data_IF_728606579898
#
_entry.id   IF_728606579898
#
_cell.length_a   1.000
_cell.length_b   1.000
_cell.length_c   1.000
_cell.angle_alpha   90.00
_cell.angle_beta   90.00
_cell.angle_gamma   90.00
#
_symmetry.space_group_name_H-M   'P 1'
#
loop_
_entity.id
_entity.type
_entity.pdbx_description
1 polymer ?
#
# COMPACT_ATOMS: atom_id res chain seq x y z
N UNK A 1 -46.35 -3.13 -8.54
CA UNK A 1 -46.30 -5.09 -8.47
C UNK A 1 -44.76 -4.67 -8.95
N UNK A 2 -43.73 -5.09 -8.53
CA UNK A 2 -42.25 -4.36 -9.01
C UNK A 2 -42.16 -6.09 -9.38
N UNK A 3 -41.72 -6.32 -10.59
CA UNK A 3 -41.50 -7.67 -11.28
C UNK A 3 -39.77 -7.57 -11.08
N UNK A 4 -39.22 -8.65 -10.03
CA UNK A 4 -37.86 -8.97 -9.77
C UNK A 4 -36.66 -9.28 -10.77
N UNK A 5 -35.64 -8.98 -10.66
CA UNK A 5 -34.51 -9.30 -10.83
C UNK A 5 -34.13 -10.71 -11.44
N UNK A 6 -34.22 -10.81 -12.86
CA UNK A 6 -34.25 -12.09 -13.44
C UNK A 6 -32.51 -12.78 -13.79
N UNK A 7 -31.86 -12.89 -13.16
CA UNK A 7 -30.38 -13.35 -13.07
C UNK A 7 -30.31 -13.49 -14.84
N UNK A 8 -29.95 -12.69 -15.26
CA UNK A 8 -29.98 -12.86 -16.73
C UNK A 8 -28.14 -14.10 -16.87
N UNK A 9 -28.41 -15.44 -17.64
CA UNK A 9 -27.26 -16.14 -18.33
C UNK A 9 -26.24 -15.40 -18.82
N UNK A 10 -24.86 -16.02 -18.61
CA UNK A 10 -23.90 -15.47 -19.27
C UNK A 10 -24.28 -15.39 -20.70
N UNK A 11 -25.15 -16.70 -21.06
CA UNK A 11 -25.48 -16.78 -23.13
C UNK A 11 -26.36 -15.78 -23.58
N UNK A 12 -27.60 -15.04 -22.55
CA UNK A 12 -28.67 -13.76 -22.62
C UNK A 12 -27.22 -12.39 -22.41
N UNK A 13 -26.25 -12.40 -21.47
CA UNK A 13 -25.63 -11.08 -21.21
C UNK A 13 -24.66 -11.04 -23.17
N UNK A 14 -24.09 -11.74 -23.17
CA UNK A 14 -23.61 -12.11 -24.72
C UNK A 14 -24.10 -11.85 -25.76
N UNK A 15 -25.72 -12.47 -25.54
CA UNK A 15 -26.70 -11.91 -26.86
C UNK A 15 -27.29 -10.60 -26.76
N UNK A 16 -27.28 -9.70 -25.71
CA UNK A 16 -28.00 -8.41 -25.22
C UNK A 16 -26.47 -7.33 -25.82
N UNK A 17 -25.54 -7.85 -25.48
CA UNK A 17 -24.30 -7.09 -26.18
C UNK A 17 -24.17 -7.33 -27.71
N UNK A 18 -23.75 -8.66 -28.27
CA UNK A 18 -23.55 -8.23 -29.74
C UNK A 18 -25.37 -7.69 -30.04
N UNK A 19 -26.05 -7.67 -29.41
CA UNK A 19 -27.31 -6.68 -30.17
C UNK A 19 -27.26 -5.56 -30.16
N UNK A 20 -26.44 -4.97 -29.36
CA UNK A 20 -26.38 -3.69 -28.85
C UNK A 20 -25.07 -2.94 -29.77
N UNK A 21 -23.99 -3.62 -30.10
CA UNK A 21 -23.19 -3.26 -31.13
C UNK A 21 -23.65 -3.10 -32.72
N UNK A 22 -22.42 -2.47 -33.17
CA UNK A 22 -22.84 -2.15 -34.10
C UNK A 22 -22.53 -2.89 -35.52
N UNK A 23 -23.06 -3.31 -36.54
CA UNK A 23 -22.67 -4.75 -37.17
C UNK A 23 -21.16 -5.19 -37.77
N UNK A 24 -20.50 -4.11 -37.98
CA UNK A 24 -18.75 -4.63 -37.99
C UNK A 24 -18.44 -5.19 -36.42
N UNK A 25 -18.25 -4.32 -35.38
CA UNK A 25 -17.81 -4.88 -34.16
C UNK A 25 -18.70 -6.09 -33.38
N UNK A 26 -20.06 -6.63 -33.79
CA UNK A 26 -21.01 -7.78 -33.88
C UNK A 26 -20.22 -9.02 -34.78
N UNK A 27 -19.69 -8.85 -36.16
CA UNK A 27 -19.04 -9.59 -36.90
C UNK A 27 -18.03 -10.08 -36.20
N UNK A 28 -16.83 -9.31 -35.95
CA UNK A 28 -15.80 -9.14 -35.34
C UNK A 28 -15.37 -9.83 -33.97
N UNK A 29 -16.56 -10.06 -33.16
CA UNK A 29 -17.04 -10.99 -32.14
C UNK A 29 -17.20 -12.39 -32.77
N UNK A 30 -18.03 -12.41 -33.45
CA UNK A 30 -18.28 -13.46 -33.96
C UNK A 30 -16.75 -14.69 -34.56
N UNK A 31 -16.49 -13.60 -35.42
CA UNK A 31 -15.23 -14.67 -36.01
C UNK A 31 -14.38 -14.66 -35.55
N UNK A 32 -14.30 -15.03 -34.10
CA UNK A 32 -13.42 -15.14 -32.70
C UNK A 32 -13.94 -16.14 -32.56
N UNK A 33 -15.09 -16.59 -32.42
CA UNK A 33 -16.26 -18.05 -31.91
C UNK A 33 -15.99 -19.14 -33.06
N UNK A 34 -16.12 -19.90 -32.07
CA UNK A 34 -16.05 -21.63 -32.77
C UNK A 34 -17.51 -21.68 -33.65
N UNK A 35 -18.07 -22.19 -34.57
CA UNK A 35 -18.95 -22.69 -35.22
C UNK A 35 -20.33 -22.84 -34.18
N UNK A 36 -19.97 -23.66 -33.57
CA UNK A 36 -21.18 -24.08 -32.32
C UNK A 36 -21.08 -22.94 -31.58
N UNK A 37 -20.70 -21.97 -30.77
CA UNK A 37 -20.63 -20.58 -29.87
C UNK A 37 -21.48 -20.02 -31.01
N UNK A 38 -21.21 -19.47 -32.47
CA UNK A 38 -22.17 -18.85 -33.13
C UNK A 38 -23.48 -18.98 -33.21
N UNK A 39 -23.99 -20.28 -33.01
CA UNK A 39 -24.71 -21.05 -33.28
C UNK A 39 -25.75 -20.73 -32.28
N UNK A 40 -25.39 -21.20 -31.14
CA UNK A 40 -26.06 -20.97 -29.90
C UNK A 40 -26.13 -19.45 -29.69
N UNK A 41 -25.64 -18.77 -29.60
CA UNK A 41 -25.50 -16.94 -29.74
C UNK A 41 -26.86 -16.26 -30.71
N UNK A 42 -26.30 -17.02 -31.82
CA UNK A 42 -27.69 -16.95 -32.97
C UNK A 42 -28.83 -17.26 -32.52
N UNK A 43 -29.14 -18.36 -32.09
CA UNK A 43 -30.21 -19.28 -31.69
C UNK A 43 -30.94 -18.04 -30.59
N UNK A 44 -29.93 -17.81 -29.51
CA UNK A 44 -30.64 -17.12 -28.23
C UNK A 44 -30.92 -15.31 -28.41
N UNK A 45 -30.67 -15.20 -29.55
CA UNK A 45 -30.65 -13.79 -30.41
C UNK A 45 -31.81 -13.62 -30.99
N UNK A 46 -32.27 -14.44 -31.38
CA UNK A 46 -33.74 -15.01 -32.20
C UNK A 46 -34.29 -15.04 -31.28
N UNK A 47 -34.37 -16.33 -30.01
CA UNK A 47 -35.29 -16.27 -29.15
C UNK A 47 -35.68 -14.89 -28.34
N UNK A 48 -34.45 -14.12 -28.20
CA UNK A 48 -34.69 -12.61 -27.52
C UNK A 48 -35.44 -11.82 -28.66
N UNK A 49 -36.65 -11.70 -28.96
CA UNK A 49 -37.73 -10.75 -29.32
C UNK A 49 -37.43 -9.50 -29.06
N UNK A 50 -37.74 -9.29 -27.86
CA UNK A 50 -36.91 -7.63 -27.40
C UNK A 50 -36.71 -7.76 -26.35
N UNK A 51 -35.53 -6.78 -25.91
CA UNK A 51 -35.12 -6.39 -24.61
C UNK A 51 -35.14 -4.81 -24.56
N UNK A 52 -35.81 -4.83 -23.24
CA UNK A 52 -35.79 -3.87 -22.67
C UNK A 52 -34.65 -2.81 -22.62
N UNK A 53 -34.95 -1.48 -22.68
CA UNK A 53 -33.65 -1.02 -22.71
C UNK A 53 -32.84 -0.53 -21.55
N UNK A 54 -33.70 -0.60 -19.87
CA UNK A 54 -33.00 -0.90 -18.69
C UNK A 54 -32.25 -1.85 -18.48
N UNK A 55 -32.65 -2.87 -19.10
CA UNK A 55 -31.85 -3.86 -19.03
C UNK A 55 -30.64 -4.08 -20.15
N UNK A 56 -30.76 -3.85 -21.31
CA UNK A 56 -29.53 -3.41 -22.04
C UNK A 56 -28.55 -3.01 -21.55
N UNK A 57 -29.19 -1.56 -20.82
CA UNK A 57 -28.39 -0.39 -20.96
C UNK A 57 -27.60 -1.41 -18.64
N UNK A 58 -28.17 -1.71 -18.63
CA UNK A 58 -27.22 -2.94 -17.31
C UNK A 58 -26.36 -3.64 -17.76
N UNK A 59 -26.71 -4.61 -18.81
CA UNK A 59 -25.54 -5.10 -19.09
C UNK A 59 -24.10 -4.31 -19.67
N UNK A 60 -24.30 -3.78 -20.55
CA UNK A 60 -23.54 -2.70 -21.04
C UNK A 60 -22.66 -2.03 -20.12
N UNK A 61 -23.00 -1.58 -19.00
CA UNK A 61 -22.58 -1.09 -17.73
C UNK A 61 -21.80 -2.22 -17.00
N UNK A 62 -22.40 -3.49 -16.79
CA UNK A 62 -21.56 -4.29 -16.23
C UNK A 62 -20.37 -4.90 -16.91
N UNK A 63 -20.80 -5.02 -18.64
CA UNK A 63 -19.66 -5.55 -18.94
C UNK A 63 -18.73 -4.47 -19.76
N UNK A 64 -18.96 -2.90 -19.43
CA UNK A 64 -18.20 -2.29 -19.46
C UNK A 64 -17.08 -1.59 -18.61
N UNK A 65 -18.12 -2.10 -17.18
CA UNK A 65 -16.69 -2.52 -15.62
C UNK A 65 -16.17 -3.71 -15.66
N UNK A 66 -16.19 -4.85 -16.56
CA UNK A 66 -15.69 -6.00 -16.36
C UNK A 66 -14.63 -6.02 -17.69
N UNK A 67 -14.75 -5.05 -18.72
CA UNK A 67 -13.37 -4.58 -20.15
C UNK A 67 -12.49 -4.04 -18.94
N UNK A 68 -12.57 -2.47 -18.31
CA UNK A 68 -12.19 -1.72 -17.52
C UNK A 68 -11.42 -2.75 -15.98
N UNK A 69 -11.78 -3.17 -15.58
CA UNK A 69 -11.03 -4.41 -14.83
C UNK A 69 -10.33 -5.38 -15.26
N UNK A 70 -10.14 -5.86 -16.88
CA UNK A 70 -9.56 -6.78 -17.18
C UNK A 70 -8.86 -5.82 -18.40
N UNK A 71 -8.49 -5.19 -18.86
CA UNK A 71 -7.81 -4.21 -20.20
C UNK A 71 -6.38 -3.04 -19.28
N UNK A 72 -6.50 -3.28 -17.93
CA UNK A 72 -5.27 -2.90 -17.42
C UNK A 72 -4.22 -3.47 -17.42
N UNK A 73 -3.00 -2.67 -18.17
CA UNK A 73 -1.77 -3.56 -18.10
C UNK A 73 -1.20 -3.49 -16.96
N UNK A 74 -1.10 -4.74 -16.27
CA UNK A 74 -0.47 -5.08 -14.77
C UNK A 74 0.24 -4.34 -14.47
N UNK A 75 0.85 -3.50 -13.71
CA UNK A 75 1.75 -2.43 -13.29
C UNK A 75 1.67 -1.23 -14.03
N UNK A 76 1.14 -1.53 -15.15
CA UNK A 76 1.41 0.42 -16.11
C UNK A 76 1.03 1.04 -15.56
N UNK A 77 0.53 1.64 -14.38
CA UNK A 77 0.15 2.37 -13.83
C UNK A 77 1.37 3.33 -12.77
N UNK A 78 2.38 2.20 -12.92
CA UNK A 78 3.63 2.66 -12.18
C UNK A 78 4.49 3.54 -12.92
N UNK A 79 4.22 3.22 -14.73
CA UNK A 79 4.71 4.45 -15.42
C UNK A 79 4.58 5.90 -15.32
N UNK A 80 3.83 5.70 -14.51
CA UNK A 80 3.28 7.45 -14.57
C UNK A 80 4.19 8.24 -13.06
N UNK A 81 4.47 7.32 -12.31
CA UNK A 81 5.31 7.40 -10.72
C UNK A 81 6.82 7.37 -10.70
N UNK A 82 7.02 8.32 -9.83
CA UNK A 82 8.61 8.76 -9.63
C UNK A 82 9.67 7.54 -9.55
N UNK A 83 10.49 7.30 -9.95
CA UNK A 83 11.72 5.80 -9.62
C UNK A 83 11.61 5.50 -8.43
N UNK A 84 11.75 6.53 -7.29
CA UNK A 84 12.17 6.85 -5.74
C UNK A 84 11.03 6.11 -5.22
N UNK A 85 9.19 6.99 -5.46
CA UNK A 85 8.45 6.48 -4.80
C UNK A 85 8.16 4.75 -5.22
N UNK A 86 8.35 3.91 -6.44
CA UNK A 86 8.07 2.41 -6.83
C UNK A 86 9.39 2.16 -5.76
N UNK A 87 10.42 2.14 -5.59
CA UNK A 87 11.45 1.69 -5.33
C UNK A 87 10.98 1.49 -4.08
N UNK A 88 10.57 2.48 -2.81
CA UNK A 88 9.81 2.46 -1.60
C UNK A 88 8.79 1.51 -1.43
N UNK A 89 8.37 2.26 -2.11
CA UNK A 89 6.49 0.96 -2.11
C UNK A 89 7.20 -0.72 -2.29
N UNK A 90 7.53 -0.67 -2.99
CA UNK A 90 8.26 -2.33 -3.30
C UNK A 90 9.21 -2.39 -2.08
N UNK A 91 9.74 -1.85 -1.68
CA UNK A 91 10.60 -1.88 -0.27
C UNK A 91 10.12 -2.82 0.81
N UNK A 92 10.68 -3.93 0.96
CA UNK A 92 10.25 -4.90 2.10
C UNK A 92 9.29 -6.51 1.77
N UNK A 93 9.40 -6.58 0.19
CA UNK A 93 8.32 -6.95 -0.45
C UNK A 93 9.45 -8.26 -0.99
N UNK A 94 9.12 -9.46 -1.00
CA UNK A 94 9.62 -10.72 -1.34
C UNK A 94 10.96 -10.19 -2.64
N UNK A 95 11.73 -10.56 -2.86
CA UNK A 95 12.08 -10.71 -4.02
C UNK A 95 11.59 -10.90 -5.63
N UNK A 96 10.85 -12.19 -5.07
CA UNK A 96 10.39 -12.45 -6.66
C UNK A 96 8.84 -11.82 -7.22
N UNK A 97 8.50 -10.78 -6.11
CA UNK A 97 7.30 -10.03 -6.86
C UNK A 97 8.01 -8.54 -6.88
N UNK A 98 8.96 -8.27 -6.03
CA UNK A 98 9.90 -7.06 -6.85
C UNK A 98 10.23 -7.45 -8.42
N UNK A 99 10.85 -8.51 -8.59
CA UNK A 99 10.92 -9.12 -10.12
C UNK A 99 9.86 -9.26 -10.89
N UNK A 100 8.72 -9.46 -10.19
CA UNK A 100 6.84 -9.61 -11.10
C UNK A 100 7.16 -7.93 -11.63
N UNK A 101 6.85 -7.21 -10.65
CA UNK A 101 6.30 -6.24 -10.95
C UNK A 101 7.46 -5.49 -11.85
N UNK A 102 9.13 -5.27 -11.61
CA UNK A 102 9.84 -4.85 -12.66
C UNK A 102 9.90 -5.34 -14.15
N UNK A 103 9.76 -6.77 -13.95
CA UNK A 103 8.84 -7.31 -15.23
C UNK A 103 7.89 -7.07 -16.30
N UNK A 104 7.18 -5.77 -15.74
CA UNK A 104 6.35 -5.52 -16.32
C UNK A 104 6.63 -3.64 -16.95
N UNK A 105 7.76 -3.38 -16.20
CA UNK A 105 8.08 -2.02 -16.20
C UNK A 105 8.99 -2.13 -17.60
N UNK A 106 9.26 -0.19 -18.43
CA UNK A 106 10.01 -0.93 -19.18
C UNK A 106 11.62 -0.62 -18.27
N UNK A 107 12.50 -0.84 -19.67
CA UNK A 107 13.68 -1.52 -19.04
C UNK A 107 14.40 -0.05 -18.66
N UNK A 108 14.02 1.31 -18.78
CA UNK A 108 14.78 2.48 -18.13
C UNK A 108 14.41 2.17 -16.84
N UNK A 109 12.69 2.06 -16.59
CA UNK A 109 12.27 3.23 -15.26
C UNK A 109 12.92 1.39 -14.39
N UNK A 110 12.98 -0.16 -14.88
CA UNK A 110 13.47 -0.92 -13.55
C UNK A 110 14.55 -1.05 -13.36
N UNK A 111 15.98 -0.66 -14.57
CA UNK A 111 16.72 -0.18 -14.12
C UNK A 111 17.32 1.19 -12.83
N UNK A 112 16.39 1.61 -12.88
CA UNK A 112 16.38 3.09 -12.00
C UNK A 112 15.90 2.81 -10.85
N UNK A 113 14.75 1.68 -10.87
CA UNK A 113 14.55 1.46 -9.49
C UNK A 113 15.31 0.54 -8.90
N UNK A 114 15.69 -1.16 -9.85
CA UNK A 114 17.09 -1.39 -9.44
C UNK A 114 18.26 -0.71 -8.56
N UNK A 115 18.56 0.26 -9.28
CA UNK A 115 19.66 1.02 -8.78
C UNK A 115 19.20 1.56 -7.03
N UNK A 116 17.66 1.10 -6.75
CA UNK A 116 17.78 2.15 -5.43
C UNK A 116 18.18 0.73 -4.46
N UNK A 117 17.58 -0.17 -4.56
CA UNK A 117 17.13 -1.52 -3.94
C UNK A 117 19.12 -1.66 -3.23
N UNK A 118 18.92 -1.84 -2.01
CA UNK A 118 19.67 -2.55 -1.01
C UNK A 118 20.17 -3.90 -2.27
N UNK A 119 21.67 -3.56 -1.70
CA UNK A 119 22.62 -4.94 -2.49
C UNK A 119 21.99 -6.33 -2.39
N UNK A 120 22.00 -6.59 -1.08
CA UNK A 120 21.10 -8.02 -0.72
C UNK A 120 19.66 -8.11 -1.46
N UNK A 121 19.62 -7.14 -1.08
CA UNK A 121 17.73 -7.47 -2.44
C UNK A 121 18.04 -7.48 -3.76
N UNK A 122 18.93 -6.58 -4.41
CA UNK A 122 19.15 -6.08 -5.57
C UNK A 122 19.43 -7.44 -6.60
N UNK A 123 20.46 -8.67 -5.75
CA UNK A 123 21.25 -9.82 -6.26
C UNK A 123 19.88 -10.42 -6.58
N UNK A 124 19.35 -11.33 -5.46
CA UNK A 124 18.05 -11.84 -5.59
C UNK A 124 17.41 -11.16 -6.57
N UNK A 125 16.49 -10.13 -6.49
CA UNK A 125 15.93 -9.71 -7.86
C UNK A 125 16.48 -9.63 -9.10
N UNK A 126 17.55 -9.40 -9.52
CA UNK A 126 18.10 -9.91 -10.86
C UNK A 126 18.39 -11.14 -10.90
N UNK A 127 18.85 -11.71 -10.51
CA UNK A 127 18.93 -13.56 -10.36
C UNK A 127 17.36 -14.16 -11.07
N UNK A 128 16.43 -13.80 -10.10
CA UNK A 128 14.85 -13.98 -10.01
C UNK A 128 14.18 -13.32 -11.42
N UNK A 129 14.94 -12.07 -11.82
CA UNK A 129 14.72 -11.77 -13.14
C UNK A 129 15.36 -12.20 -14.17
N UNK A 130 16.28 -12.76 -14.79
CA UNK A 130 16.94 -13.77 -15.38
C UNK A 130 16.16 -14.92 -14.68
N UNK A 131 15.74 -15.62 -14.37
CA UNK A 131 15.08 -17.10 -14.51
C UNK A 131 13.64 -17.11 -14.76
N UNK A 132 12.58 -17.72 -14.99
CA UNK A 132 11.69 -18.02 -15.73
C UNK A 132 10.61 -17.42 -14.67
N UNK A 133 10.11 -15.77 -14.95
CA UNK A 133 9.00 -15.63 -14.11
C UNK A 133 7.35 -16.25 -14.71
N UNK A 134 7.03 -16.72 -14.01
CA UNK A 134 5.93 -17.74 -14.81
C UNK A 134 4.94 -17.27 -14.11
N UNK A 135 4.53 -16.53 -13.26
CA UNK A 135 3.14 -16.39 -11.98
C UNK A 135 1.85 -16.18 -13.03
N UNK A 136 0.82 -16.81 -12.74
CA UNK A 136 -0.75 -16.91 -13.64
C UNK A 136 -0.87 -15.86 -13.96
N UNK A 137 -1.64 -15.14 -14.71
CA UNK A 137 -2.63 -13.98 -14.78
C UNK A 137 -3.24 -13.79 -13.53
N UNK A 138 -3.82 -15.03 -12.88
CA UNK A 138 -4.46 -14.41 -11.57
C UNK A 138 -3.61 -13.77 -10.38
N UNK A 139 -2.55 -14.39 -10.10
CA UNK A 139 -1.33 -13.59 -9.61
C UNK A 139 -0.84 -12.63 -9.78
N UNK A 140 -0.58 -12.28 -11.24
CA UNK A 140 -0.30 -10.86 -11.37
C UNK A 140 -1.51 -9.63 -11.42
N UNK A 141 -2.38 -10.14 -11.72
CA UNK A 141 -3.98 -9.29 -11.01
C UNK A 141 -3.93 -8.93 -9.45
N UNK A 142 -4.11 -9.91 -8.89
CA UNK A 142 -4.00 -9.65 -7.57
C UNK A 142 -3.19 -8.72 -6.80
N UNK A 143 -1.74 -9.23 -7.39
CA UNK A 143 -0.46 -8.34 -6.72
C UNK A 143 -0.55 -6.84 -7.47
N UNK A 144 -0.94 -6.58 -8.61
CA UNK A 144 -1.31 -5.27 -9.11
C UNK A 144 -2.19 -4.81 -8.64
N UNK A 145 -3.08 -5.40 -7.87
CA UNK A 145 -4.54 -4.57 -7.21
C UNK A 145 -3.68 -4.38 -6.03
N UNK A 146 -3.46 -5.06 -5.16
CA UNK A 146 -2.30 -4.53 -3.82
C UNK A 146 -2.03 -3.63 -3.76
N UNK A 147 -0.74 -3.85 -5.10
CA UNK A 147 -0.30 -2.93 -5.00
C UNK A 147 -0.71 -1.48 -5.34
N UNK A 148 -1.79 -1.06 -6.00
CA UNK A 148 -2.36 0.17 -6.43
C UNK A 148 -3.41 0.53 -4.61
N UNK A 149 -3.27 -0.35 -3.87
CA UNK A 149 -3.98 0.13 -2.76
C UNK A 149 -3.42 0.48 -1.97
N UNK A 150 -2.23 0.02 -1.60
CA UNK A 150 -0.69 0.63 -0.96
C UNK A 150 -0.34 1.56 -1.25
N UNK A 151 -0.24 1.52 -2.83
CA UNK A 151 -0.22 3.29 -2.96
C UNK A 151 -1.24 4.77 -3.55
N UNK A 152 -2.03 4.16 -3.71
CA UNK A 152 -3.22 5.18 -3.45
C UNK A 152 -3.85 5.53 -2.07
N UNK A 153 -3.20 4.04 -0.76
CA UNK A 153 -3.23 4.82 0.82
C UNK A 153 -2.56 5.97 0.61
N UNK A 154 -2.91 6.64 1.34
CA UNK A 154 -2.32 7.96 1.69
C UNK A 154 -1.09 7.77 2.42
N UNK A 155 0.02 8.50 2.47
CA UNK A 155 1.04 7.98 3.14
C UNK A 155 1.34 7.68 4.95
N UNK A 156 0.12 8.08 5.57
CA UNK A 156 -0.74 7.70 7.05
C UNK A 156 -1.54 6.37 7.03
N UNK A 157 -2.42 5.81 5.95
CA UNK A 157 -3.46 4.89 5.54
C UNK A 157 -2.68 3.77 5.99
N UNK A 158 -1.48 3.48 5.85
CA UNK A 158 -0.80 2.36 5.23
C UNK A 158 0.51 1.44 6.50
N UNK A 159 0.74 2.60 7.23
CA UNK A 159 1.06 2.50 8.49
C UNK A 159 0.15 1.17 9.55
N UNK A 160 -1.05 1.01 9.21
CA UNK A 160 -2.01 0.41 9.81
C UNK A 160 -1.49 -1.58 9.03
N UNK A 161 -0.24 -1.36 8.42
CA UNK A 161 0.42 -3.15 8.21
C UNK A 161 1.24 -3.42 9.73
N UNK A 162 0.78 -3.47 10.98
CA UNK A 162 1.39 -4.65 11.90
C UNK A 162 2.82 -3.75 12.14
N UNK A 163 2.84 -2.73 12.14
CA UNK A 163 4.27 -1.94 13.63
C UNK A 163 3.41 -1.59 14.77
N UNK A 164 2.96 -2.79 15.42
CA UNK A 164 2.87 -2.10 17.28
C UNK A 164 3.60 -1.22 17.37
N UNK A 165 3.82 -0.32 17.32
CA UNK A 165 5.78 0.81 17.27
C UNK A 165 5.14 0.33 19.23
N UNK A 166 5.76 -0.63 19.39
CA UNK A 166 6.41 -1.52 20.54
C UNK A 166 8.01 -0.33 20.98
N UNK A 167 7.47 0.75 21.21
CA UNK A 167 8.04 1.32 21.79
C UNK A 167 9.26 1.02 23.06
N UNK A 168 10.12 0.17 22.97
CA UNK A 168 11.17 -0.67 23.32
C UNK A 168 12.28 0.00 23.81
N UNK A 169 12.78 1.20 23.48
CA UNK A 169 14.01 1.87 23.13
C UNK A 169 13.53 3.51 23.17
N UNK A 170 14.40 4.28 23.25
CA UNK A 170 14.31 5.83 22.88
C UNK A 170 15.26 5.92 21.68
N UNK A 171 15.88 4.84 20.86
CA UNK A 171 15.96 4.93 19.37
C UNK A 171 14.79 4.94 18.62
N UNK A 172 13.86 4.34 18.87
CA UNK A 172 12.58 4.17 17.67
C UNK A 172 11.79 5.21 17.89
N UNK A 173 12.36 6.50 18.49
CA UNK A 173 11.94 7.73 18.51
C UNK A 173 12.51 8.15 16.94
N UNK A 174 13.72 7.72 16.16
CA UNK A 174 13.64 8.51 15.07
C UNK A 174 13.08 8.85 13.90
N UNK A 175 12.48 7.29 13.68
CA UNK A 175 11.34 7.37 12.66
C UNK A 175 10.10 7.46 13.04
N UNK A 176 9.12 8.01 13.98
CA UNK A 176 8.41 8.72 14.31
C UNK A 176 8.15 10.37 13.54
N UNK A 177 7.15 10.97 13.30
CA UNK A 177 6.76 12.09 13.08
C UNK A 177 6.85 13.00 14.28
N UNK A 178 6.69 13.85 14.29
CA UNK A 178 6.99 15.16 15.28
C UNK A 178 5.49 15.18 15.86
N UNK A 179 4.54 14.86 15.06
CA UNK A 179 3.26 14.29 16.28
C UNK A 179 2.88 13.82 17.13
N UNK A 180 3.46 12.62 16.45
CA UNK A 180 3.75 11.29 17.07
C UNK A 180 4.51 11.53 18.00
N UNK A 181 5.63 12.16 18.26
CA UNK A 181 6.83 12.21 19.44
C UNK A 181 6.16 12.97 20.40
N UNK A 182 5.61 14.17 20.03
CA UNK A 182 4.90 15.16 21.02
C UNK A 182 3.62 14.19 21.69
N UNK A 183 3.29 13.32 21.17
CA UNK A 183 1.95 12.38 21.95
C UNK A 183 2.69 11.67 22.82
N UNK A 184 3.75 11.15 22.52
CA UNK A 184 4.67 10.17 23.36
C UNK A 184 5.03 11.01 24.52
N UNK A 185 5.37 12.21 24.21
CA UNK A 185 6.44 13.06 25.43
C UNK A 185 5.32 13.27 26.57
N UNK A 186 3.84 13.92 26.18
CA UNK A 186 2.88 14.34 27.02
C UNK A 186 2.89 14.46 28.23
N UNK A 187 3.18 12.93 28.65
CA UNK A 187 3.51 12.06 30.00
C UNK A 187 4.39 12.29 30.72
N UNK A 188 5.29 12.54 30.25
CA UNK A 188 6.81 11.88 30.78
C UNK A 188 7.40 13.13 31.49
N UNK A 189 8.12 12.50 32.47
CA UNK A 189 8.56 13.31 33.64
C UNK A 189 10.08 13.98 32.59
N UNK A 190 10.29 15.40 32.55
CA UNK A 190 11.40 15.98 32.40
C UNK A 190 12.31 15.42 33.27
N UNK A 191 12.41 15.67 34.56
CA UNK A 191 13.74 14.93 35.20
C UNK A 191 14.33 13.47 34.47
N UNK A 192 13.58 12.60 34.35
CA UNK A 192 13.50 11.17 34.05
C UNK A 192 14.42 11.41 32.58
N UNK A 193 13.33 12.19 31.31
CA UNK A 193 13.61 12.21 30.27
C UNK A 193 15.07 12.71 29.96
N UNK A 194 15.05 13.71 31.19
CA UNK A 194 16.97 14.30 30.92
C UNK A 194 18.11 13.13 31.13
N UNK A 195 17.68 12.27 32.45
CA UNK A 195 18.57 11.28 32.60
C UNK A 195 19.25 10.50 31.68
N UNK A 196 17.81 9.67 30.95
CA UNK A 196 17.47 8.63 29.97
C UNK A 196 17.77 8.99 28.74
N UNK A 197 18.33 10.60 28.62
CA UNK A 197 19.17 10.90 26.96
C UNK A 197 20.54 11.66 27.30
N UNK A 198 20.92 11.26 28.66
CA UNK A 198 22.50 11.77 28.60
C UNK A 198 23.11 10.71 28.23
N UNK A 199 22.52 9.26 28.20
CA UNK A 199 23.24 8.47 27.47
C UNK A 199 22.42 7.59 26.13
N UNK A 200 21.75 8.53 25.37
CA UNK A 200 21.24 8.50 24.33
C UNK A 200 22.15 8.81 23.01
N UNK A 201 21.56 8.31 21.65
CA UNK A 201 22.79 8.82 20.67
C UNK A 201 21.95 10.60 20.19
N UNK A 202 23.00 11.28 19.96
CA UNK A 202 22.23 12.51 19.42
C UNK A 202 21.17 12.38 18.67
N UNK A 203 20.76 11.56 17.55
CA UNK A 203 19.84 11.76 16.78
C UNK A 203 18.19 11.44 17.88
N UNK A 204 18.63 10.81 18.57
CA UNK A 204 17.45 10.65 19.75
C UNK A 204 17.50 11.78 20.49
N UNK A 205 18.17 12.64 21.32
CA UNK A 205 17.85 13.85 21.75
C UNK A 205 17.66 15.15 21.18
N UNK A 206 18.43 15.26 19.46
CA UNK A 206 17.69 16.04 18.93
C UNK A 206 16.11 15.96 18.52
N UNK A 207 15.76 14.55 18.80
CA UNK A 207 14.31 14.29 17.95
C UNK A 207 13.48 14.57 19.22
N UNK A 208 13.57 14.86 20.13
CA UNK A 208 12.61 15.09 21.44
C UNK A 208 12.85 16.27 21.84
N UNK A 209 13.91 17.07 21.72
CA UNK A 209 14.40 18.58 21.50
C UNK A 209 13.86 19.47 20.77
N UNK A 210 13.41 18.51 19.74
CA UNK A 210 13.17 19.79 18.45
C UNK A 210 11.02 19.73 19.00
N UNK A 211 10.68 18.16 20.06
CA UNK A 211 9.35 18.07 19.68
C UNK A 211 8.75 18.67 21.16
N UNK A 212 10.00 19.13 21.88
CA UNK A 212 9.65 19.73 23.43
C UNK A 212 9.31 21.63 23.17
N UNK A 213 8.42 21.87 24.02
CA UNK A 213 8.62 23.23 23.97
C UNK A 213 9.42 23.88 24.29
N UNK A 214 9.69 25.11 23.28
CA UNK A 214 10.97 26.22 23.27
C UNK A 214 11.90 25.91 24.99
N UNK A 215 11.06 26.93 25.95
CA UNK A 215 11.37 26.32 27.53
C UNK A 215 11.89 25.77 28.05
N UNK A 216 11.03 24.00 28.04
CA UNK A 216 11.61 22.73 28.35
C UNK A 216 12.66 22.31 27.53
N UNK A 217 12.61 22.77 26.17
CA UNK A 217 14.21 21.98 25.37
C UNK A 217 15.32 23.07 25.83
N UNK A 218 14.85 24.04 26.22
CA UNK A 218 16.04 25.49 26.73
C UNK A 218 16.21 24.34 28.11
N UNK A 219 15.66 24.04 29.28
CA UNK A 219 16.17 23.77 30.70
C UNK A 219 16.93 22.19 30.22
N UNK A 220 16.34 21.32 29.41
CA UNK A 220 17.34 20.22 28.95
C UNK A 220 18.43 20.22 28.36
N UNK A 221 18.43 21.18 27.67
CA UNK A 221 19.68 22.03 27.03
C UNK A 221 21.10 21.94 28.07
N UNK A 222 20.26 22.53 29.16
CA UNK A 222 21.50 23.19 30.30
C UNK A 222 21.53 21.73 31.15
N UNK A 223 20.59 20.78 31.26
CA UNK A 223 20.72 19.77 32.19
C UNK A 223 21.64 18.75 31.36
N UNK A 224 21.81 18.72 30.45
CA UNK A 224 22.36 17.84 29.26
C UNK A 224 24.06 18.15 29.44
N UNK A 225 24.13 19.35 29.50
CA UNK A 225 25.43 20.07 29.78
C UNK A 225 26.00 19.77 31.02
N UNK A 226 25.62 19.57 31.87
CA UNK A 226 25.94 19.61 33.70
C UNK A 226 26.99 18.05 33.41
N UNK A 227 27.61 18.59 34.06
CA UNK A 227 29.41 17.38 34.33
C UNK A 227 28.27 16.88 35.80
N UNK A 228 27.16 16.88 36.16
CA UNK A 228 26.82 15.69 37.15
C UNK A 228 27.61 14.27 36.83
N UNK A 229 27.66 13.46 37.79
CA UNK A 229 28.12 12.58 37.92
C UNK A 229 26.97 11.14 37.68
N UNK A 230 27.21 10.54 36.40
CA UNK A 230 25.68 9.34 36.63
C UNK A 230 25.95 8.56 37.55
N UNK A 231 25.14 8.08 37.75
CA UNK A 231 24.90 6.64 38.68
C UNK A 231 24.23 5.74 37.47
N UNK A 232 25.12 4.40 37.00
CA UNK A 232 24.15 3.76 35.84
C UNK A 232 22.67 3.24 36.11
N UNK A 233 22.87 2.46 37.55
CA UNK A 233 21.52 2.44 38.12
C UNK A 233 20.22 3.51 38.10
N UNK A 234 20.34 4.37 38.12
CA UNK A 234 19.38 5.97 38.35
C UNK A 234 18.91 6.08 36.52
N UNK A 235 20.18 5.85 35.49
CA UNK A 235 19.79 6.36 34.10
C UNK A 235 19.19 5.03 33.96
N UNK A 236 19.49 3.64 34.28
CA UNK A 236 18.71 2.80 33.83
C UNK A 236 17.07 2.66 34.11
N UNK A 237 16.88 2.94 35.38
CA UNK A 237 15.53 3.14 35.68
C UNK A 237 14.98 4.34 35.13
N UNK A 238 15.85 5.57 34.81
CA UNK A 238 14.96 6.48 34.05
C UNK A 238 14.82 6.31 32.70
N UNK A 239 15.20 5.27 32.15
CA UNK A 239 15.05 4.89 30.39
C UNK A 239 14.06 4.07 30.71
N UNK A 240 14.05 3.05 31.51
CA UNK A 240 12.97 1.95 31.84
C UNK A 240 11.64 2.38 31.93
N UNK A 241 11.36 3.89 33.11
CA UNK A 241 10.31 4.47 32.78
C UNK A 241 10.19 5.59 31.97
N UNK A 242 10.38 5.98 31.19
CA UNK A 242 10.24 7.16 30.37
C UNK A 242 9.47 6.02 28.95
N UNK A 243 10.56 4.97 28.31
CA UNK A 243 10.01 3.60 27.60
C UNK A 243 8.41 3.43 28.46
N UNK A 244 8.07 2.60 29.28
CA UNK A 244 7.10 2.25 29.50
C UNK A 244 5.85 3.56 29.34
N UNK A 245 6.25 4.44 30.19
CA UNK A 245 5.15 5.67 30.11
C UNK A 245 5.13 6.03 28.80
N UNK A 246 6.09 6.12 27.65
CA UNK A 246 5.45 6.03 26.64
C UNK A 246 5.07 5.27 25.51
N UNK A 247 5.19 3.56 25.81
CA UNK A 247 4.43 2.94 25.57
C UNK A 247 2.94 2.69 26.22
N UNK A 248 2.56 3.30 27.53
CA UNK A 248 1.31 4.09 27.50
C UNK A 248 0.38 5.15 26.93
N UNK A 249 1.66 5.57 26.26
CA UNK A 249 0.66 7.06 26.14
C UNK A 249 0.78 6.62 24.35
N UNK A 250 1.44 5.48 23.88
CA UNK A 250 0.88 4.84 22.50
C UNK A 250 -0.47 3.95 22.02
N UNK A 251 -0.64 3.19 23.51
CA UNK A 251 -1.93 2.42 23.95
C UNK A 251 -3.17 3.71 24.04
N UNK A 252 -3.02 4.89 24.24
CA UNK A 252 -3.89 5.68 24.72
C UNK A 252 -4.30 6.21 23.59
N UNK A 253 -3.11 6.68 22.53
CA UNK A 253 -3.17 7.56 21.43
C UNK A 253 -3.33 7.12 19.94
N UNK A 254 -3.51 5.68 20.23
CA UNK A 254 -4.50 5.21 18.80
C UNK A 254 -5.45 4.91 18.58
N UNK A 255 -6.44 5.46 19.55
CA UNK A 255 -8.01 5.42 19.83
C UNK A 255 -8.74 6.73 19.18
N UNK A 256 -8.13 7.95 18.89
CA UNK A 256 -9.06 8.95 18.70
C UNK A 256 -8.71 9.70 17.56
N UNK A 257 -8.86 9.30 16.44
CA UNK A 257 -9.07 9.99 15.06
C UNK A 257 -10.46 9.29 14.17
N UNK A 258 -11.48 9.53 15.04
CA UNK A 258 -12.77 9.09 13.90
C UNK A 258 -13.46 10.12 12.92
#
# INVERSE_FOLDING_TARGET
>A
MIATEEKLSGLQKASILLMSLDAGASQAVLDRLSPHERELLGAQIVRMRSVRSVVRDQVLDEVSAAIKQSNTRPFGWLESRQPTEIANAIAGERPNTIALVLSHLSSKAAALVLARLDDSCRDKVVKSLAGRNNASPDVIAAVDGLMRQRFDAPPNADSAGQSRTEITSLDDLVGLSDDQIRALLENVEIDDLSLSLRVASQDVADAVLRNLPSATAQLMREQLQSSARLKIREVEDAQSKVVETMRQAALTGVGSQS
#
